data_IF_074642688748
#
_entry.id   IF_074642688748
#
_cell.length_a   1.000
_cell.length_b   1.000
_cell.length_c   1.000
_cell.angle_alpha   90.00
_cell.angle_beta   90.00
_cell.angle_gamma   90.00
#
_symmetry.space_group_name_H-M   'P 1'
#
loop_
_entity.id
_entity.type
_entity.pdbx_description
1 polymer ?
#
# COMPACT_ATOMS: atom_id res chain seq x y z
N UNK A 1 -1.39 19.05 4.99
CA UNK A 1 -2.97 18.06 4.37
C UNK A 1 -4.12 19.72 4.47
N UNK A 2 -4.98 20.02 3.50
CA UNK A 2 -5.76 20.92 3.03
C UNK A 2 -6.77 21.19 4.81
N UNK A 3 -7.01 22.25 4.73
CA UNK A 3 -7.66 22.32 6.36
C UNK A 3 -9.11 21.74 6.44
N UNK A 4 -9.10 21.27 7.46
CA UNK A 4 -10.65 20.60 7.61
C UNK A 4 -10.33 18.88 7.73
N UNK A 5 -9.73 18.01 6.88
CA UNK A 5 -9.36 17.08 6.37
C UNK A 5 -9.80 16.17 7.35
N UNK A 6 -9.43 16.34 8.63
CA UNK A 6 -9.36 15.49 9.75
C UNK A 6 -11.06 15.23 10.22
N UNK A 7 -11.65 16.29 10.02
CA UNK A 7 -13.11 16.11 10.12
C UNK A 7 -13.35 14.66 8.83
N UNK A 8 -13.24 15.17 7.73
CA UNK A 8 -13.68 14.55 6.50
C UNK A 8 -13.35 12.99 6.96
N UNK A 9 -11.93 13.19 7.45
CA UNK A 9 -11.83 11.48 7.82
C UNK A 9 -12.32 10.96 9.26
N UNK A 10 -13.06 11.48 9.83
CA UNK A 10 -13.60 10.94 11.25
C UNK A 10 -15.17 11.16 10.89
N UNK A 11 -15.87 11.11 10.24
CA UNK A 11 -17.15 11.39 9.54
C UNK A 11 -17.10 9.72 9.17
N UNK A 12 -16.02 9.51 8.07
CA UNK A 12 -15.81 8.65 7.69
C UNK A 12 -15.51 7.10 8.40
N UNK A 13 -14.62 7.23 9.51
CA UNK A 13 -14.44 6.15 10.34
C UNK A 13 -15.49 6.05 11.23
N UNK A 14 -16.61 6.80 11.51
CA UNK A 14 -17.43 6.51 11.92
C UNK A 14 -18.62 6.17 11.16
N UNK A 15 -18.79 6.36 9.54
CA UNK A 15 -19.84 5.83 8.92
C UNK A 15 -19.49 4.38 8.10
N UNK A 16 -18.18 4.39 7.98
CA UNK A 16 -18.16 2.62 6.88
C UNK A 16 -18.10 1.61 8.01
N UNK A 17 -17.76 1.35 8.93
CA UNK A 17 -17.84 0.42 10.04
C UNK A 17 -19.25 -0.03 9.93
N UNK A 18 -20.26 0.89 10.23
CA UNK A 18 -21.63 0.33 9.92
C UNK A 18 -22.38 -0.30 8.93
N UNK A 19 -21.70 0.03 7.61
CA UNK A 19 -21.81 -0.04 5.84
C UNK A 19 -21.36 -1.02 5.85
N UNK A 20 -20.31 -1.36 6.39
CA UNK A 20 -19.73 -2.59 6.26
C UNK A 20 -20.53 -3.96 6.08
N UNK A 21 -20.39 -3.88 7.54
CA UNK A 21 -21.58 -4.88 8.60
C UNK A 21 -22.74 -5.14 7.50
N UNK A 22 -23.63 -3.80 7.02
CA UNK A 22 -24.54 -4.12 6.00
C UNK A 22 -24.76 -4.80 5.18
N UNK A 23 -23.17 -4.41 4.21
CA UNK A 23 -22.82 -5.02 3.29
C UNK A 23 -22.60 -6.60 3.42
N UNK A 24 -21.91 -6.73 4.36
CA UNK A 24 -21.34 -8.20 5.04
C UNK A 24 -22.98 -9.08 5.11
N UNK A 25 -24.01 -8.91 5.68
CA UNK A 25 -24.92 -9.21 6.20
C UNK A 25 -25.55 -9.50 4.60
N UNK A 26 -25.84 -8.29 4.11
CA UNK A 26 -27.05 -8.35 3.21
C UNK A 26 -26.21 -9.13 2.05
N UNK A 27 -24.87 -9.21 1.49
CA UNK A 27 -24.44 -9.27 0.06
C UNK A 27 -23.08 -11.00 0.45
N UNK A 28 -22.71 -11.03 1.66
CA UNK A 28 -22.09 -12.44 1.80
C UNK A 28 -22.39 -12.96 2.59
N UNK A 29 -23.27 -12.98 3.46
CA UNK A 29 -23.96 -14.15 3.85
C UNK A 29 -24.77 -14.87 3.42
N UNK A 30 -25.61 -14.15 2.17
CA UNK A 30 -26.48 -14.60 1.17
C UNK A 30 -25.87 -16.07 1.00
N UNK A 31 -26.82 -16.84 1.42
CA UNK A 31 -26.75 -18.24 0.49
C UNK A 31 -26.81 -19.12 -0.59
N UNK A 32 -27.03 -18.11 -1.65
CA UNK A 32 -26.84 -18.14 -3.43
C UNK A 32 -25.41 -17.34 -3.20
N UNK A 33 -25.02 -16.51 -3.14
CA UNK A 33 -23.56 -16.12 -3.27
C UNK A 33 -22.63 -17.22 -2.73
N UNK A 34 -22.78 -17.75 -0.80
CA UNK A 34 -21.90 -18.45 -0.53
C UNK A 34 -21.56 -19.86 -1.65
N UNK A 35 -23.03 -20.20 -2.23
CA UNK A 35 -23.27 -21.41 -3.33
C UNK A 35 -22.61 -21.93 -4.51
N UNK A 36 -22.30 -20.08 -4.89
CA UNK A 36 -22.05 -19.47 -6.37
C UNK A 36 -20.03 -19.79 -6.00
N UNK A 37 -19.61 -19.68 -4.42
CA UNK A 37 -18.21 -18.81 -4.34
C UNK A 37 -17.28 -20.24 -3.67
N UNK A 38 -17.89 -20.96 -2.84
CA UNK A 38 -17.39 -21.78 -1.90
C UNK A 38 -17.23 -23.08 -2.80
N UNK A 39 -15.79 -23.47 -2.64
CA UNK A 39 -15.01 -24.24 -3.04
C UNK A 39 -14.97 -24.30 -5.12
N UNK A 40 -15.08 -22.71 -5.27
CA UNK A 40 -14.39 -22.38 -6.88
C UNK A 40 -13.49 -21.63 -6.92
N UNK A 41 -12.51 -22.27 -7.96
CA UNK A 41 -11.07 -22.16 -8.00
C UNK A 41 -10.02 -22.16 -6.80
N UNK A 42 -10.25 -23.26 -6.18
CA UNK A 42 -9.94 -23.58 -4.92
C UNK A 42 -8.26 -23.76 -4.97
N UNK A 43 -7.52 -23.51 -4.01
CA UNK A 43 -6.18 -24.19 -4.43
C UNK A 43 -5.09 -24.20 -3.43
N UNK A 44 -4.84 -25.05 -2.83
CA UNK A 44 -3.54 -24.92 -1.59
C UNK A 44 -2.72 -24.13 -1.68
N UNK A 45 -1.72 -24.66 -0.31
CA UNK A 45 -0.19 -23.57 -0.41
C UNK A 45 0.55 -24.08 -1.16
N UNK A 46 0.86 -25.32 -1.41
CA UNK A 46 1.85 -25.67 -2.57
C UNK A 46 1.82 -25.34 -3.75
N UNK A 47 0.62 -25.30 -4.37
CA UNK A 47 0.01 -24.54 -5.49
C UNK A 47 0.28 -23.08 -5.51
N UNK A 48 0.03 -22.50 -4.62
CA UNK A 48 0.14 -20.99 -4.51
C UNK A 48 1.68 -20.25 -4.42
N UNK A 49 2.86 -21.31 -3.62
CA UNK A 49 4.17 -20.83 -3.97
C UNK A 49 4.24 -21.24 -5.35
N UNK A 50 4.07 -22.39 -5.84
CA UNK A 50 4.43 -22.29 -7.20
C UNK A 50 4.19 -21.45 -8.24
N UNK A 51 3.17 -20.91 -8.40
CA UNK A 51 2.61 -20.20 -9.09
C UNK A 51 3.13 -18.72 -8.49
N UNK A 52 3.41 -18.23 -7.36
CA UNK A 52 4.15 -17.11 -7.03
C UNK A 52 3.10 -16.04 -6.85
N UNK A 53 1.94 -16.84 -6.40
CA UNK A 53 0.75 -16.11 -5.79
C UNK A 53 1.22 -15.34 -4.00
N UNK A 54 0.63 -13.62 -3.95
CA UNK A 54 1.14 -13.24 -3.04
C UNK A 54 -0.24 -12.46 -2.12
N UNK A 55 -0.03 -11.70 -1.18
CA UNK A 55 -1.48 -11.19 -0.87
C UNK A 55 -2.56 -11.71 -0.22
N UNK A 56 -3.64 -11.51 -0.37
CA UNK A 56 -4.67 -12.03 0.26
C UNK A 56 -4.96 -13.55 -0.90
N UNK A 57 -4.71 -13.99 -1.85
CA UNK A 57 -4.36 -15.48 -2.52
C UNK A 57 -3.78 -15.87 -2.14
N UNK A 58 -2.59 -15.73 -1.23
CA UNK A 58 -1.38 -16.76 -0.48
C UNK A 58 -1.93 -17.07 1.26
N UNK A 59 -2.62 -15.74 1.63
CA UNK A 59 -2.86 -15.94 2.96
C UNK A 59 -4.16 -16.89 3.11
N UNK A 60 -5.34 -16.69 1.81
CA UNK A 60 -6.21 -17.81 1.99
C UNK A 60 -5.91 -18.63 2.53
N UNK A 61 -4.68 -19.36 1.93
CA UNK A 61 -3.96 -20.67 2.01
C UNK A 61 -3.30 -21.34 3.25
N UNK A 62 -3.70 -20.05 3.83
CA UNK A 62 -3.35 -20.16 5.57
C UNK A 62 -1.57 -19.42 5.89
N UNK A 63 -1.15 -19.57 4.80
CA UNK A 63 0.61 -18.79 5.21
C UNK A 63 0.47 -17.71 5.39
N UNK A 64 0.90 -17.03 6.96
CA UNK A 64 0.76 -15.87 7.75
C UNK A 64 2.22 -14.65 6.75
N UNK A 65 1.87 -14.45 5.58
CA UNK A 65 3.15 -13.12 4.63
C UNK A 65 2.24 -12.41 4.52
N UNK A 66 2.76 -11.21 4.90
CA UNK A 66 2.56 -10.00 4.47
C UNK A 66 3.85 -9.06 4.60
N UNK A 67 4.12 -8.21 3.45
CA UNK A 67 5.43 -7.45 3.31
C UNK A 67 5.77 -6.48 4.85
N UNK A 68 3.92 -5.67 4.89
CA UNK A 68 4.02 -4.51 5.99
C UNK A 68 4.52 -5.10 6.92
N UNK A 69 4.48 -6.29 7.61
CA UNK A 69 4.48 -6.82 8.94
C UNK A 69 6.53 -7.64 8.84
N UNK A 70 7.00 -8.03 7.74
CA UNK A 70 7.81 -9.42 7.67
C UNK A 70 8.94 -7.85 7.13
N UNK A 71 8.69 -6.97 6.06
CA UNK A 71 9.41 -6.24 5.48
C UNK A 71 9.16 -4.71 5.92
N UNK A 72 8.70 -4.50 6.81
CA UNK A 72 7.94 -2.57 7.26
C UNK A 72 8.76 -1.72 6.40
N UNK A 73 7.92 -0.79 5.96
CA UNK A 73 7.95 0.21 4.82
C UNK A 73 7.42 1.27 5.58
N UNK A 74 7.82 3.19 5.27
CA UNK A 74 6.78 4.11 5.02
C UNK A 74 6.21 3.87 6.82
N UNK A 75 6.86 3.65 7.91
CA UNK A 75 6.21 3.35 9.36
C UNK A 75 5.18 2.30 9.44
N UNK A 76 4.56 1.52 8.32
CA UNK A 76 3.69 0.63 8.81
C UNK A 76 4.41 -0.56 10.34
N UNK A 77 5.65 -0.54 11.04
CA UNK A 77 6.21 -0.81 11.84
C UNK A 77 5.79 -0.09 13.05
N UNK A 78 4.12 0.72 13.11
CA UNK A 78 4.63 1.53 14.27
C UNK A 78 2.92 1.72 14.45
N UNK A 79 2.02 0.68 13.94
CA UNK A 79 0.47 0.61 13.63
C UNK A 79 0.37 -0.79 14.09
N UNK A 80 -0.65 -0.76 14.87
CA UNK A 80 -0.48 -1.87 16.00
C UNK A 80 -2.16 -2.32 14.85
N UNK A 81 -1.88 -3.88 13.97
CA UNK A 81 -3.01 -4.01 13.55
C UNK A 81 -2.58 -5.35 13.06
N UNK A 82 -3.36 -6.90 12.58
CA UNK A 82 -3.60 -8.20 12.14
C UNK A 82 -3.71 -8.10 11.04
N UNK A 83 -3.12 -9.36 10.67
CA UNK A 83 -3.27 -9.62 9.11
C UNK A 83 -4.24 -11.26 9.08
N UNK A 84 -5.23 -11.01 8.39
CA UNK A 84 -5.96 -12.25 8.75
C UNK A 84 -5.61 -13.24 7.68
N UNK A 85 -5.64 -14.54 7.93
CA UNK A 85 -5.09 -15.68 7.94
C UNK A 85 -6.13 -16.18 7.45
N UNK A 86 -6.47 -17.16 6.38
CA UNK A 86 -7.35 -18.08 6.06
C UNK A 86 -6.91 -19.79 6.94
N UNK A 87 -7.77 -20.33 6.36
CA UNK A 87 -8.18 -21.82 6.79
C UNK A 87 -7.31 -23.03 6.23
N UNK A 88 -6.38 -22.46 5.32
CA UNK A 88 -5.92 -23.45 4.33
C UNK A 88 -5.67 -23.79 3.02
N UNK A 89 -7.18 -23.72 2.78
CA UNK A 89 -7.27 -23.95 1.43
C UNK A 89 -7.98 -22.52 0.50
N UNK A 90 -7.58 -22.05 -0.22
CA UNK A 90 -8.11 -21.00 -0.63
C UNK A 90 -9.37 -20.76 -2.52
N UNK A 91 -10.36 -20.44 -1.15
CA UNK A 91 -11.33 -20.23 -2.33
C UNK A 91 -11.82 -19.14 -2.92
N UNK A 92 -12.72 -18.80 -3.70
CA UNK A 92 -13.29 -17.49 -4.19
C UNK A 92 -13.56 -16.64 -2.18
N UNK A 93 -14.78 -17.45 -2.47
CA UNK A 93 -15.18 -16.87 -1.00
C UNK A 93 -14.08 -16.76 0.08
N UNK A 94 -13.74 -17.39 0.76
CA UNK A 94 -12.09 -16.85 1.70
C UNK A 94 -11.48 -16.04 1.25
N UNK A 95 -11.01 -16.04 -0.02
CA UNK A 95 -11.00 -14.64 -0.39
C UNK A 95 -11.16 -13.27 -0.20
N UNK A 96 -12.66 -13.20 -0.53
CA UNK A 96 -13.29 -12.41 -0.30
C UNK A 96 -13.44 -11.99 1.13
N UNK A 97 -13.75 -12.79 2.12
CA UNK A 97 -13.72 -12.80 3.38
C UNK A 97 -12.58 -12.20 3.77
N UNK A 98 -11.39 -12.84 3.84
CA UNK A 98 -10.08 -11.66 4.03
C UNK A 98 -10.37 -10.79 3.74
N UNK A 99 -10.25 -10.02 2.26
CA UNK A 99 -10.29 -8.70 1.96
C UNK A 99 -11.26 -8.04 2.87
N UNK A 100 -12.48 -8.13 2.96
CA UNK A 100 -13.55 -7.52 3.87
C UNK A 100 -12.40 -7.42 5.60
N UNK A 101 -12.36 -8.40 6.16
CA UNK A 101 -11.19 -7.91 7.36
C UNK A 101 -10.70 -7.51 7.19
N UNK A 102 -9.39 -7.51 5.86
CA UNK A 102 -7.96 -6.09 5.35
C UNK A 102 -9.09 -5.05 6.04
N UNK A 103 -10.47 -4.74 5.31
CA UNK A 103 -10.73 -3.29 5.39
C UNK A 103 -10.70 -2.98 6.57
N UNK A 104 -11.26 -3.69 7.85
CA UNK A 104 -11.46 -3.35 8.89
C UNK A 104 -10.12 -2.98 9.99
N UNK A 105 -9.24 -3.58 9.36
CA UNK A 105 -7.72 -3.59 10.29
C UNK A 105 -7.30 -2.23 8.73
N UNK A 106 -7.86 -1.73 8.00
CA UNK A 106 -7.32 -0.51 7.57
C UNK A 106 -7.75 0.45 7.67
N UNK A 107 -9.28 0.42 8.24
CA UNK A 107 -9.73 1.49 8.90
C UNK A 107 -9.42 2.26 10.38
N UNK A 108 -8.40 0.26 11.21
CA UNK A 108 -8.26 0.35 12.53
C UNK A 108 -6.52 1.23 12.05
N UNK A 109 -5.95 1.48 11.43
CA UNK A 109 -4.92 2.30 10.51
C UNK A 109 -5.05 3.48 10.58
N UNK A 110 -6.36 3.90 9.90
CA UNK A 110 -6.40 5.15 9.41
C UNK A 110 -6.65 5.71 10.59
N UNK A 111 -7.59 5.04 11.71
CA UNK A 111 -7.60 5.94 13.24
C UNK A 111 -6.16 6.06 13.63
N UNK A 112 -5.58 5.17 13.91
CA UNK A 112 -3.80 5.66 14.54
C UNK A 112 -3.35 6.67 14.10
N UNK A 113 -3.52 6.66 12.40
CA UNK A 113 -3.35 7.55 11.54
C UNK A 113 -3.31 9.18 11.87
N UNK A 114 -5.25 9.23 12.43
CA UNK A 114 -6.04 10.11 12.83
C UNK A 114 -5.40 10.92 13.80
N UNK A 115 -5.03 9.63 14.86
CA UNK A 115 -5.02 10.24 16.27
C UNK A 115 -3.66 10.54 16.77
N UNK A 116 -2.46 10.28 15.61
CA UNK A 116 -1.02 10.13 15.63
C UNK A 116 -0.68 11.11 14.87
N UNK A 117 -1.13 11.60 14.42
CA UNK A 117 -0.73 12.42 12.86
C UNK A 117 0.60 13.74 13.63
N UNK A 118 1.66 13.11 13.42
CA UNK A 118 2.71 14.13 13.79
C UNK A 118 2.57 15.76 12.72
N UNK A 119 3.37 16.46 13.69
CA UNK A 119 2.97 18.04 12.80
C UNK A 119 4.72 17.93 12.22
N UNK A 120 4.73 18.89 11.07
CA UNK A 120 5.96 18.48 10.42
C UNK A 120 6.13 18.55 8.91
N UNK A 121 7.30 19.32 8.47
CA UNK A 121 7.41 18.91 7.08
C UNK A 121 6.89 17.46 6.32
N UNK A 122 6.07 18.05 4.81
CA UNK A 122 5.80 16.24 4.54
C UNK A 122 6.27 16.09 3.47
N UNK A 123 7.38 16.77 2.58
CA UNK A 123 8.48 17.02 1.87
C UNK A 123 9.91 16.12 2.84
N UNK A 124 10.68 15.25 2.05
CA UNK A 124 12.26 15.68 2.74
C UNK A 124 12.99 16.51 1.76
N UNK A 125 14.07 17.13 2.71
CA UNK A 125 14.47 17.90 2.52
C UNK A 125 15.86 17.78 1.89
N UNK A 126 15.65 17.13 1.04
CA UNK A 126 16.63 16.98 -0.09
C UNK A 126 17.00 17.37 -1.43
N UNK A 127 17.69 18.11 -1.96
CA UNK A 127 17.88 18.44 -3.54
C UNK A 127 18.12 17.65 -4.03
N UNK A 128 17.88 16.32 -3.98
CA UNK A 128 17.67 15.00 -5.30
C UNK A 128 16.47 14.64 -5.59
N UNK A 129 15.51 15.06 -4.35
CA UNK A 129 14.00 14.49 -4.25
C UNK A 129 13.07 15.42 -4.62
N UNK A 130 13.82 16.83 -4.34
CA UNK A 130 12.41 17.96 -4.13
C UNK A 130 13.04 19.55 -4.18
N UNK A 131 12.15 19.63 -4.71
CA UNK A 131 12.44 21.56 -5.32
C UNK A 131 12.19 21.79 -3.74
N UNK A 132 12.89 22.58 -3.64
CA UNK A 132 12.59 24.28 -2.97
C UNK A 132 11.50 24.77 -2.41
N UNK A 133 11.05 24.83 -1.71
CA UNK A 133 9.39 25.72 -1.58
C UNK A 133 9.61 27.13 -2.20
N UNK A 134 8.16 26.96 -3.11
CA UNK A 134 7.88 27.92 -3.64
C UNK A 134 8.79 29.70 -3.63
N UNK A 135 8.10 29.47 -2.01
CA UNK A 135 8.59 31.12 -1.52
C UNK A 135 9.93 31.48 -1.03
N UNK A 136 10.62 30.82 -0.89
CA UNK A 136 12.11 30.54 -1.26
C UNK A 136 12.94 30.61 -2.19
N UNK A 137 12.28 30.06 -3.58
CA UNK A 137 12.60 30.21 -4.98
C UNK A 137 13.39 31.25 -5.50
N UNK A 138 12.66 32.44 -5.14
CA UNK A 138 12.31 33.64 -5.29
C UNK A 138 13.17 34.93 -4.69
N UNK A 139 13.55 34.30 -3.51
CA UNK A 139 15.24 35.37 -2.76
C UNK A 139 16.03 35.03 -2.39
N UNK A 140 16.38 33.46 -3.10
CA UNK A 140 17.74 33.13 -2.97
C UNK A 140 18.36 32.23 -4.21
N UNK A 141 19.46 32.66 -5.21
CA UNK A 141 19.46 32.43 -6.69
C UNK A 141 20.28 30.83 -6.05
N UNK A 142 20.63 30.42 -5.25
CA UNK A 142 20.84 28.70 -5.51
C UNK A 142 19.78 28.25 -5.52
N UNK A 143 18.44 28.01 -4.28
CA UNK A 143 17.07 27.95 -4.62
C UNK A 143 16.55 28.07 -5.91
N UNK A 144 17.15 28.81 -6.71
CA UNK A 144 16.38 29.19 -8.22
C UNK A 144 17.53 28.13 -8.91
N UNK A 145 18.53 27.94 -9.05
CA UNK A 145 19.29 27.09 -9.96
C UNK A 145 19.00 25.96 -9.33
N UNK A 146 18.78 25.34 -8.32
CA UNK A 146 18.51 23.70 -7.79
C UNK A 146 16.83 23.36 -8.78
N UNK A 147 15.95 24.56 -8.17
CA UNK A 147 14.68 24.26 -8.82
C UNK A 147 14.95 24.27 -10.61
N UNK A 148 15.17 25.05 -11.01
CA UNK A 148 15.48 24.90 -12.37
C UNK A 148 16.00 23.68 -12.92
N UNK A 149 17.05 22.87 -12.37
CA UNK A 149 17.62 21.79 -12.65
C UNK A 149 17.15 20.71 -12.15
N UNK A 150 16.20 20.64 -11.20
CA UNK A 150 15.59 19.58 -11.17
C UNK A 150 14.00 19.17 -11.67
N UNK A 151 13.32 20.89 -12.05
CA UNK A 151 12.29 20.62 -13.11
C UNK A 151 12.77 20.62 -14.82
N UNK A 152 13.63 21.00 -14.84
CA UNK A 152 13.85 20.92 -16.58
C UNK A 152 14.87 19.38 -16.98
N UNK A 153 15.57 19.23 -15.84
CA UNK A 153 16.45 17.64 -16.29
C UNK A 153 16.27 16.61 -15.37
N UNK A 154 16.10 17.02 -14.20
CA UNK A 154 16.04 15.73 -12.88
C UNK A 154 17.08 15.44 -11.93
N UNK A 155 16.97 14.90 -11.30
CA UNK A 155 18.24 14.69 -10.40
C UNK A 155 19.11 13.33 -11.40
N UNK A 156 20.22 13.85 -10.88
CA UNK A 156 21.67 12.74 -11.43
C UNK A 156 21.56 11.22 -10.36
N UNK A 157 20.80 10.20 -10.71
CA UNK A 157 20.68 9.16 -9.92
C UNK A 157 21.91 8.26 -9.79
N UNK A 158 22.63 7.76 -8.96
CA UNK A 158 24.36 6.78 -8.94
C UNK A 158 23.99 5.78 -9.86
N UNK A 159 24.69 5.53 -10.40
CA UNK A 159 24.69 4.33 -11.38
C UNK A 159 24.75 2.81 -10.02
N UNK A 160 23.36 2.24 -10.13
CA UNK A 160 22.95 1.04 -9.40
C UNK A 160 21.85 0.72 -9.66
N UNK A 161 21.20 -0.81 -8.90
CA UNK A 161 20.36 -1.31 -9.07
C UNK A 161 19.89 -0.97 -7.48
N UNK A 162 17.88 -0.88 -7.85
CA UNK A 162 17.58 -0.91 -6.65
C UNK A 162 16.15 -2.20 -6.61
N UNK A 163 16.01 -2.15 -5.81
CA UNK A 163 14.52 -3.47 -5.99
C UNK A 163 13.76 -2.67 -4.28
N UNK A 164 12.52 -2.52 -4.49
CA UNK A 164 11.67 -2.11 -3.44
C UNK A 164 9.64 -2.80 -3.78
N UNK A 165 9.89 -3.30 -2.85
CA UNK A 165 8.26 -4.33 -2.73
C UNK A 165 7.41 -3.44 -1.92
N UNK A 166 5.97 -3.50 -2.28
CA UNK A 166 4.93 -3.01 -1.39
C UNK A 166 4.25 -4.06 -1.27
N UNK A 167 3.19 -4.31 -0.65
CA UNK A 167 2.17 -4.74 0.06
C UNK A 167 0.87 -3.73 -0.68
N UNK A 168 0.61 -4.35 -2.33
CA UNK A 168 -0.26 -3.62 -2.67
C UNK A 168 -1.99 -4.66 -2.61
N UNK A 169 -2.79 -3.96 -2.77
CA UNK A 169 -4.58 -4.11 -2.21
C UNK A 169 -4.73 -5.77 -3.21
N UNK A 170 -3.66 -6.20 -4.06
CA UNK A 170 -3.95 -7.50 -4.58
C UNK A 170 -2.90 -8.63 -4.51
N UNK A 171 -1.89 -7.73 -3.63
CA UNK A 171 -0.51 -8.73 -3.40
C UNK A 171 0.92 -8.24 -3.46
N UNK A 172 1.98 -8.43 -3.82
CA UNK A 172 3.46 -7.57 -3.79
C UNK A 172 3.17 -7.13 -5.45
N UNK A 173 3.51 -5.68 -4.91
CA UNK A 173 3.57 -5.08 -5.89
C UNK A 173 5.14 -4.91 -6.15
N UNK A 174 6.03 -4.56 -6.85
CA UNK A 174 7.45 -4.38 -6.91
C UNK A 174 8.13 -3.87 -7.88
N UNK A 175 9.07 -3.04 -7.89
CA UNK A 175 9.81 -2.35 -8.78
C UNK A 175 11.29 -2.27 -8.65
N UNK A 176 11.87 -2.81 -9.84
CA UNK A 176 13.15 -3.38 -9.98
C UNK A 176 13.65 -1.86 -11.11
N UNK A 177 14.48 -1.19 -10.43
CA UNK A 177 14.93 -0.21 -11.00
C UNK A 177 16.46 -0.25 -11.23
N UNK A 178 17.28 -0.33 -12.78
CA UNK A 178 18.43 0.07 -12.82
C UNK A 178 18.98 1.47 -13.24
N UNK A 179 20.09 1.82 -12.61
CA UNK A 179 20.39 3.77 -13.38
C UNK A 179 22.22 3.29 -13.73
N UNK A 180 22.21 3.62 -14.75
CA UNK A 180 23.41 3.83 -15.72
C UNK A 180 23.72 5.22 -15.44
N UNK A 181 23.66 6.00 -13.92
CA UNK A 181 23.70 7.11 -13.64
C UNK A 181 23.56 8.96 -14.54
N UNK A 182 22.17 8.04 -15.40
CA UNK A 182 21.58 9.08 -16.16
C UNK A 182 20.70 9.97 -14.95
N UNK A 183 19.93 10.72 -15.66
CA UNK A 183 18.50 11.20 -15.11
C UNK A 183 17.28 10.76 -15.04
N UNK A 184 17.49 9.78 -16.37
CA UNK A 184 16.64 8.82 -16.57
C UNK A 184 16.30 7.06 -16.19
N UNK A 185 15.33 6.16 -15.73
CA UNK A 185 15.21 5.08 -15.30
C UNK A 185 15.96 4.39 -16.57
N UNK A 186 17.23 3.47 -16.38
CA UNK A 186 18.28 2.52 -17.63
C UNK A 186 16.95 1.21 -17.78
N UNK A 187 16.87 0.91 -17.00
CA UNK A 187 15.37 -0.39 -17.14
C UNK A 187 14.64 -0.05 -16.00
N UNK A 188 13.73 0.06 -15.99
CA UNK A 188 12.31 -0.28 -14.92
C UNK A 188 11.54 -1.82 -15.24
N UNK A 189 11.93 -2.62 -14.41
CA UNK A 189 10.84 -3.57 -14.36
C UNK A 189 9.62 -3.70 -13.35
N UNK A 190 8.45 -3.91 -13.48
CA UNK A 190 7.84 -3.69 -12.83
C UNK A 190 7.14 -5.42 -13.01
N UNK A 191 6.84 -5.80 -11.28
CA UNK A 191 6.05 -6.94 -10.96
C UNK A 191 4.98 -6.24 -10.52
N UNK A 192 3.91 -6.91 -11.32
CA UNK A 192 2.59 -7.25 -10.76
C UNK A 192 2.04 -8.52 -9.88
N UNK A 193 0.99 -8.44 -9.87
CA UNK A 193 0.57 -9.21 -8.27
C UNK A 193 0.12 -10.47 -9.52
#
# INVERSE_FOLDING_TARGET
MPRGWDRLLREFLEWMPKRLDSYEKAALRNTILKGRSQGVAAYGAKEALEWGTTGAGLRATGIDFDVRKWRPYSGYENFDFEVPVGGGVSDCYTRVMLKVEELRQSLRILQQCLDNMPEGPFKADHPLTTPPPKERTLQHIETLITHFLQVSWGPVMPAQESFQMVEATKGINSYYLTSDGSTMSYRTRVRTY
#
